data_IF_286412161203
#
_entry.id   IF_286412161203
#
_cell.length_a   1.000
_cell.length_b   1.000
_cell.length_c   1.000
_cell.angle_alpha   90.00
_cell.angle_beta   90.00
_cell.angle_gamma   90.00
#
_symmetry.space_group_name_H-M   'P 1'
#
loop_
_entity.id
_entity.type
_entity.pdbx_description
1 polymer ?
#
# COMPACT_ATOMS: atom_id res chain seq x y z
N UNK A 1 -5.59 -3.81 1.03
CA UNK A 1 -5.11 -4.90 1.30
C UNK A 1 -4.88 -6.15 1.39
N UNK A 2 -4.66 -7.36 0.92
CA UNK A 2 -4.01 -8.53 1.28
C UNK A 2 -2.41 -8.44 1.66
N UNK A 3 -2.09 -9.36 2.32
CA UNK A 3 -0.55 -9.95 2.19
C UNK A 3 0.00 -10.08 0.99
N UNK A 4 -1.11 -11.11 0.17
CA UNK A 4 -0.44 -11.20 -1.02
C UNK A 4 -0.53 -10.63 -1.80
N UNK A 5 -0.80 -8.68 -1.76
CA UNK A 5 -1.24 -8.15 -2.63
C UNK A 5 -2.51 -7.49 -3.09
N UNK A 6 -3.52 -8.65 -2.74
CA UNK A 6 -4.54 -8.61 -3.64
C UNK A 6 -5.54 -7.35 -2.85
N UNK A 7 -6.14 -6.29 -3.65
CA UNK A 7 -6.78 -5.35 -2.85
C UNK A 7 -7.73 -4.86 -4.28
N UNK A 8 -9.00 -4.17 -3.39
CA UNK A 8 -10.10 -3.65 -3.93
C UNK A 8 -10.20 -2.07 -3.83
N UNK A 9 -10.50 -1.08 -4.50
CA UNK A 9 -11.17 0.02 -4.22
C UNK A 9 -12.20 -0.03 -3.07
N UNK A 10 -12.28 0.71 -2.17
CA UNK A 10 -13.96 0.49 -1.24
C UNK A 10 -14.85 2.16 -0.80
N UNK A 11 -13.86 3.23 -1.59
CA UNK A 11 -14.44 4.14 -1.30
C UNK A 11 -13.71 5.18 -2.32
N UNK A 12 -14.22 5.54 -2.97
CA UNK A 12 -14.03 6.92 -3.95
C UNK A 12 -13.85 6.43 -5.34
N UNK A 13 -12.84 6.93 -5.92
CA UNK A 13 -12.50 6.87 -7.58
C UNK A 13 -11.43 5.65 -7.74
N UNK A 14 -10.97 5.06 -8.88
CA UNK A 14 -10.20 3.81 -8.91
C UNK A 14 -9.15 4.43 -9.02
N UNK A 15 -8.03 3.66 -8.70
CA UNK A 15 -6.37 4.16 -8.50
C UNK A 15 -6.03 4.82 -9.80
N UNK A 16 -6.20 4.10 -10.71
CA UNK A 16 -6.14 4.79 -12.16
C UNK A 16 -6.41 6.01 -12.58
N UNK A 17 -7.67 6.54 -11.89
CA UNK A 17 -8.29 7.19 -12.08
C UNK A 17 -8.05 8.69 -11.55
N UNK A 18 -6.86 8.78 -10.59
CA UNK A 18 -6.89 9.49 -9.41
C UNK A 18 -5.50 10.43 -10.13
N UNK A 19 -5.67 11.65 -10.44
CA UNK A 19 -4.52 12.97 -11.12
C UNK A 19 -3.70 14.03 -10.18
N UNK A 20 -2.39 14.13 -10.38
CA UNK A 20 -2.08 15.08 -9.10
C UNK A 20 -1.13 14.33 -8.44
N UNK A 21 -0.97 15.41 -7.27
CA UNK A 21 0.11 15.14 -6.23
C UNK A 21 -0.82 14.67 -5.18
N UNK A 22 0.19 13.17 -5.13
CA UNK A 22 -1.03 11.92 -4.27
C UNK A 22 -0.68 11.68 -2.91
N UNK A 23 -1.05 12.26 -1.52
CA UNK A 23 -0.94 11.40 -0.02
C UNK A 23 -0.91 9.84 -0.19
N UNK A 24 -0.18 9.10 -0.04
CA UNK A 24 -0.75 7.71 1.01
C UNK A 24 -0.74 7.78 2.20
N UNK A 25 -1.66 7.36 2.61
CA UNK A 25 -1.72 6.76 4.53
C UNK A 25 -1.89 5.31 4.67
N UNK A 26 -0.67 4.92 5.34
CA UNK A 26 -1.20 3.42 5.37
C UNK A 26 -1.80 3.37 7.16
N UNK A 27 -3.22 2.28 7.27
CA UNK A 27 -4.10 2.15 8.48
C UNK A 27 -3.53 0.91 8.93
N UNK A 28 -2.96 0.48 9.97
CA UNK A 28 -2.84 -1.01 10.74
C UNK A 28 -2.33 0.04 12.02
N UNK A 29 -2.53 -1.71 12.94
CA UNK A 29 -1.83 -1.84 14.25
C UNK A 29 -0.48 -2.07 14.36
N UNK A 30 0.57 -1.29 14.78
CA UNK A 30 1.72 -0.90 15.30
C UNK A 30 2.06 -2.88 15.97
N UNK A 31 2.65 -3.50 15.66
CA UNK A 31 3.44 -4.49 16.99
C UNK A 31 4.40 -4.75 16.80
N UNK A 32 5.16 -5.26 18.49
CA UNK A 32 6.42 -5.31 18.72
C UNK A 32 6.89 -6.81 18.70
N UNK A 33 7.82 -7.79 18.34
CA UNK A 33 7.85 -8.89 18.77
C UNK A 33 9.41 -9.20 19.97
N UNK A 34 9.41 -10.13 20.60
CA UNK A 34 10.22 -10.18 21.59
C UNK A 34 11.47 -9.85 21.20
N UNK A 35 12.32 -10.05 19.91
CA UNK A 35 13.25 -9.47 19.33
C UNK A 35 13.24 -8.54 19.10
N UNK A 36 12.52 -7.46 19.24
CA UNK A 36 12.56 -5.71 18.67
C UNK A 36 12.19 -5.87 17.39
N UNK A 37 11.21 -6.89 16.41
CA UNK A 37 10.70 -6.65 14.99
C UNK A 37 9.66 -5.23 15.58
N UNK A 38 9.51 -4.58 14.29
CA UNK A 38 8.46 -4.26 14.40
C UNK A 38 7.83 -4.05 13.01
N UNK A 39 6.07 -4.48 13.09
CA UNK A 39 5.56 -4.51 12.20
C UNK A 39 4.29 -3.82 11.77
N UNK A 40 3.90 -3.29 10.76
CA UNK A 40 2.40 -2.48 10.63
C UNK A 40 1.39 -3.43 9.95
N UNK A 41 0.51 -3.44 10.79
CA UNK A 41 -0.72 -4.70 10.25
C UNK A 41 -0.42 -6.20 10.32
N UNK A 42 0.85 -6.66 11.02
CA UNK A 42 1.47 -7.77 10.91
C UNK A 42 1.98 -8.01 9.77
N UNK A 43 2.88 -7.07 9.01
CA UNK A 43 3.86 -6.70 7.51
C UNK A 43 5.23 -6.05 7.92
N UNK A 44 6.20 -6.86 7.73
CA UNK A 44 7.47 -6.38 7.35
C UNK A 44 7.87 -4.97 6.97
N UNK A 45 9.08 -4.16 7.19
CA UNK A 45 9.28 -3.49 6.31
C UNK A 45 9.00 -3.65 5.12
N UNK A 46 9.80 -4.75 4.67
CA UNK A 46 9.84 -5.16 3.46
C UNK A 46 8.25 -5.27 2.59
N UNK A 47 7.72 -6.52 3.35
CA UNK A 47 6.59 -6.47 2.56
C UNK A 47 5.32 -4.92 2.89
N UNK A 48 5.58 -4.53 3.67
CA UNK A 48 4.97 -2.56 3.18
C UNK A 48 5.43 -2.20 2.23
N UNK A 49 6.87 -1.99 1.89
CA UNK A 49 7.49 -1.74 0.65
C UNK A 49 7.11 -2.14 -0.61
N UNK A 50 6.62 -3.54 -0.92
CA UNK A 50 6.15 -4.01 -1.73
C UNK A 50 4.92 -3.82 -2.37
N UNK A 51 4.10 -3.80 -0.88
CA UNK A 51 2.70 -3.49 -1.09
C UNK A 51 2.50 -1.56 -1.35
N UNK A 52 3.11 -0.89 -0.78
CA UNK A 52 3.27 0.38 -1.67
C UNK A 52 3.77 0.66 -2.85
N UNK A 53 5.25 0.47 -3.56
CA UNK A 53 5.39 -0.18 -5.03
C UNK A 53 3.90 -0.38 -5.95
N UNK A 54 3.20 -1.39 -5.62
CA UNK A 54 2.05 -2.30 -6.34
C UNK A 54 1.29 -0.92 -6.21
N UNK A 55 0.65 -0.06 -5.56
CA UNK A 55 -0.56 1.25 -5.58
C UNK A 55 0.08 1.91 -6.04
N UNK A 56 1.59 2.30 -5.76
CA UNK A 56 2.34 3.00 -6.71
C UNK A 56 2.50 2.99 -8.29
N UNK A 57 2.75 2.26 -8.55
CA UNK A 57 2.49 1.58 -10.23
C UNK A 57 1.12 1.93 -10.52
N UNK A 58 0.45 1.11 -10.09
CA UNK A 58 -1.21 1.38 -10.73
C UNK A 58 -1.59 3.43 -10.35
N UNK A 59 -1.40 3.57 -9.34
CA UNK A 59 -1.50 5.30 -9.26
C UNK A 59 -0.92 5.79 -11.07
N UNK A 60 0.12 5.01 -10.99
CA UNK A 60 0.71 6.06 -12.51
C UNK A 60 0.94 5.43 -13.61
N UNK A 61 -0.06 4.39 -13.88
CA UNK A 61 -0.37 3.48 -15.22
C UNK A 61 -0.93 4.30 -16.36
N UNK A 62 -1.05 5.74 -15.93
CA UNK A 62 -1.49 6.89 -17.35
C UNK A 62 0.25 7.20 -18.10
N UNK A 63 0.93 6.71 -17.74
CA UNK A 63 2.38 6.99 -18.26
C UNK A 63 3.00 6.54 -19.76
N UNK A 64 1.66 5.15 -20.27
CA UNK A 64 2.07 4.34 -21.01
C UNK A 64 0.80 4.03 -22.21
N UNK A 65 0.41 5.46 -22.64
CA UNK A 65 -0.88 4.47 -23.92
C UNK A 65 -0.59 5.68 -24.37
#
# INVERSE_FOLDING_TARGET
MQKDGTHRVVYGTQLKDITGKVKMVAVGYGREAEDGTQTLGGRSVDELSANITTISQELNTDATL
#
